data_IF_670668573131
#
_entry.id   IF_670668573131
#
_cell.length_a   1.000
_cell.length_b   1.000
_cell.length_c   1.000
_cell.angle_alpha   90.00
_cell.angle_beta   90.00
_cell.angle_gamma   90.00
#
_symmetry.space_group_name_H-M   'P 1'
#
loop_
_entity.id
_entity.type
_entity.pdbx_description
1 polymer ?
#
# COMPACT_ATOMS: atom_id res chain seq x y z
N UNK A 1 11.68 7.69 21.48
CA UNK A 1 12.23 7.03 20.37
C UNK A 1 11.08 6.10 19.95
N UNK A 2 11.35 5.81 18.08
CA UNK A 2 10.27 4.83 17.77
C UNK A 2 11.09 3.22 17.97
N UNK A 3 10.76 2.59 18.29
CA UNK A 3 10.84 1.51 17.84
C UNK A 3 10.69 0.46 16.63
N UNK A 4 11.57 -0.05 15.84
CA UNK A 4 11.05 -0.79 14.93
C UNK A 4 11.87 -1.82 15.00
N UNK A 5 11.19 -3.04 15.03
CA UNK A 5 11.29 -4.89 15.02
C UNK A 5 11.92 -5.31 13.63
N UNK A 6 12.86 -5.63 13.03
CA UNK A 6 13.21 -6.38 12.17
C UNK A 6 12.90 -7.59 11.98
N UNK A 7 12.04 -8.28 11.05
CA UNK A 7 11.77 -9.23 10.36
C UNK A 7 12.54 -9.34 9.10
N UNK A 8 13.53 -10.52 8.74
CA UNK A 8 13.99 -10.41 7.47
C UNK A 8 13.49 -12.40 7.42
N UNK A 9 12.24 -12.41 6.27
CA UNK A 9 12.29 -13.68 5.75
C UNK A 9 13.02 -13.87 4.41
N UNK A 10 14.15 -13.25 3.89
CA UNK A 10 14.89 -13.51 2.82
C UNK A 10 15.91 -15.12 3.37
N UNK A 11 16.36 -15.22 4.31
CA UNK A 11 16.97 -16.65 4.76
C UNK A 11 16.04 -17.69 4.24
N UNK A 12 14.84 -17.56 4.62
CA UNK A 12 13.30 -18.48 5.06
C UNK A 12 13.26 -18.91 3.33
N UNK A 13 13.34 -17.63 3.04
CA UNK A 13 12.73 -17.76 0.89
C UNK A 13 14.08 -18.59 0.23
N UNK A 14 15.22 -18.26 1.07
CA UNK A 14 16.29 -19.11 0.56
C UNK A 14 16.81 -20.43 0.20
N UNK A 15 16.18 -20.98 2.09
CA UNK A 15 16.20 -22.62 2.06
C UNK A 15 14.82 -22.76 1.61
N UNK A 16 14.00 -22.46 1.39
CA UNK A 16 12.51 -22.44 0.45
C UNK A 16 13.55 -22.78 -0.84
N UNK A 17 13.84 -21.95 -1.86
CA UNK A 17 14.36 -22.02 -3.16
C UNK A 17 15.53 -23.48 -3.17
N UNK A 18 16.40 -23.57 -2.72
CA UNK A 18 17.26 -24.08 -2.76
C UNK A 18 16.65 -26.00 -2.90
N UNK A 19 15.52 -25.88 -2.21
CA UNK A 19 14.43 -27.19 -1.76
C UNK A 19 13.81 -27.40 -3.11
N UNK A 20 13.10 -26.24 -3.23
CA UNK A 20 12.30 -26.50 -4.93
C UNK A 20 12.54 -25.71 -5.87
N UNK A 21 14.36 -25.80 -6.01
CA UNK A 21 15.19 -25.48 -7.37
C UNK A 21 15.78 -26.67 -8.34
N UNK A 22 14.84 -27.81 -7.98
CA UNK A 22 15.25 -29.41 -8.31
C UNK A 22 14.37 -29.73 -9.74
N UNK A 23 15.17 -29.95 -10.81
CA UNK A 23 14.82 -30.24 -11.93
C UNK A 23 13.62 -31.05 -11.80
N UNK A 24 13.25 -32.25 -11.30
CA UNK A 24 12.69 -33.20 -11.19
C UNK A 24 11.02 -32.52 -10.15
N UNK A 25 11.20 -31.67 -9.56
CA UNK A 25 10.29 -31.11 -9.28
C UNK A 25 9.09 -30.13 -10.25
N UNK A 26 7.61 -30.58 -9.97
CA UNK A 26 6.84 -29.95 -11.23
C UNK A 26 5.56 -28.71 -9.95
N UNK A 27 5.51 -27.76 -10.77
CA UNK A 27 4.91 -26.44 -9.76
C UNK A 27 3.80 -26.68 -8.82
N UNK A 28 3.11 -27.89 -8.90
CA UNK A 28 2.38 -28.53 -7.45
C UNK A 28 3.13 -28.63 -6.60
N UNK A 29 4.19 -29.54 -6.70
CA UNK A 29 5.43 -30.14 -5.75
C UNK A 29 6.19 -28.62 -4.91
N UNK A 30 6.58 -27.98 -6.10
CA UNK A 30 6.97 -26.44 -5.80
C UNK A 30 6.12 -25.23 -4.73
N UNK A 31 4.82 -25.83 -5.61
CA UNK A 31 4.08 -24.84 -4.21
C UNK A 31 3.58 -25.33 -3.01
N UNK A 32 3.72 -26.79 -2.58
CA UNK A 32 3.58 -27.43 -1.68
C UNK A 32 4.65 -26.95 -0.66
N UNK A 33 6.01 -26.73 -1.41
CA UNK A 33 7.22 -26.70 -0.73
C UNK A 33 7.00 -25.21 -0.09
N UNK A 34 6.83 -24.08 -0.84
CA UNK A 34 6.38 -23.21 -0.91
C UNK A 34 5.56 -22.52 0.44
N UNK A 35 4.13 -23.50 0.52
CA UNK A 35 3.69 -23.29 1.48
C UNK A 35 4.14 -23.69 2.82
N UNK A 36 4.49 -24.68 2.74
CA UNK A 36 5.28 -25.53 4.54
C UNK A 36 6.62 -24.95 4.64
N UNK A 37 7.19 -24.17 3.81
CA UNK A 37 8.49 -23.07 4.53
C UNK A 37 8.81 -21.85 4.31
N UNK A 38 7.65 -21.11 3.47
CA UNK A 38 8.13 -19.70 3.46
C UNK A 38 6.75 -19.12 3.65
N UNK A 39 5.54 -19.33 2.81
CA UNK A 39 4.10 -19.10 3.22
C UNK A 39 3.99 -17.76 3.14
N UNK A 40 4.56 -16.73 2.67
CA UNK A 40 4.56 -15.40 3.08
C UNK A 40 4.45 -14.39 1.18
N UNK A 41 3.13 -14.05 1.32
CA UNK A 41 2.70 -12.69 -0.07
C UNK A 41 1.83 -11.80 0.72
N UNK A 42 1.66 -10.77 0.01
CA UNK A 42 1.02 -9.49 -0.39
C UNK A 42 -0.83 -10.00 -0.92
N UNK A 43 -1.19 -10.86 -0.25
CA UNK A 43 -2.24 -11.18 -0.16
C UNK A 43 -3.35 -10.76 0.90
N UNK A 44 -5.00 -11.02 0.24
CA UNK A 44 -5.88 -11.08 1.14
C UNK A 44 -5.56 -12.40 2.55
N UNK A 45 -6.19 -12.28 3.52
CA UNK A 45 -6.57 -13.81 3.98
C UNK A 45 -7.52 -14.48 3.35
N UNK A 46 -7.28 -15.70 4.02
CA UNK A 46 -8.17 -16.87 3.83
C UNK A 46 -8.00 -17.18 2.21
N UNK A 47 -8.82 -18.37 1.70
CA UNK A 47 -8.88 -18.99 0.64
C UNK A 47 -8.28 -18.53 -0.83
N UNK A 48 -9.25 -17.18 -1.13
CA UNK A 48 -8.66 -16.55 -2.09
C UNK A 48 -7.32 -15.41 -2.00
N UNK A 49 -7.15 -15.43 -1.22
CA UNK A 49 -5.79 -15.17 -0.91
C UNK A 49 -4.92 -15.95 -1.22
N UNK A 50 -5.06 -17.29 -1.00
CA UNK A 50 -4.03 -18.63 -1.18
C UNK A 50 -4.23 -18.60 -2.77
N UNK A 51 -5.01 -18.49 -3.44
CA UNK A 51 -5.54 -18.72 -4.92
C UNK A 51 -4.48 -18.21 -5.48
N UNK A 52 -4.31 -16.14 -4.69
CA UNK A 52 -4.05 -15.39 -5.58
C UNK A 52 -2.89 -15.38 -5.37
N UNK A 53 -2.02 -16.08 -4.44
CA UNK A 53 -0.44 -16.29 -3.80
C UNK A 53 -0.26 -17.14 -4.70
N UNK A 54 -1.12 -18.30 -5.04
CA UNK A 54 -0.55 -19.52 -5.80
C UNK A 54 0.20 -19.15 -7.18
N UNK A 55 -0.79 -17.98 -7.85
CA UNK A 55 -1.07 -17.35 -9.62
C UNK A 55 -0.10 -16.92 -9.27
N UNK A 56 0.39 -15.87 -8.19
CA UNK A 56 1.62 -14.93 -8.35
C UNK A 56 2.97 -15.88 -8.04
N UNK A 57 3.08 -17.18 -7.45
CA UNK A 57 4.69 -18.00 -7.07
C UNK A 57 4.53 -18.62 -8.64
N UNK A 58 3.33 -18.98 -9.11
CA UNK A 58 3.48 -19.61 -10.40
C UNK A 58 4.12 -18.67 -11.50
N UNK A 59 3.42 -17.44 -11.54
CA UNK A 59 3.96 -16.59 -12.68
C UNK A 59 5.91 -15.98 -12.47
N UNK A 60 6.04 -15.82 -11.04
CA UNK A 60 7.51 -15.26 -10.34
C UNK A 60 8.63 -16.48 -10.84
N UNK A 61 8.47 -17.59 -10.85
CA UNK A 61 9.10 -18.66 -10.73
C UNK A 61 10.71 -18.53 -11.79
N UNK A 62 10.34 -18.23 -12.90
CA UNK A 62 11.51 -17.95 -13.39
C UNK A 62 12.44 -16.31 -13.51
N UNK A 63 11.32 -15.55 -12.69
CA UNK A 63 11.90 -14.35 -11.96
C UNK A 63 12.71 -14.74 -11.14
N UNK A 64 12.48 -15.46 -10.05
CA UNK A 64 13.47 -15.75 -9.03
C UNK A 64 14.70 -16.37 -9.35
N UNK A 65 14.99 -17.22 -10.31
CA UNK A 65 16.22 -17.93 -11.11
C UNK A 65 16.73 -16.93 -11.51
N UNK A 66 15.97 -15.64 -12.41
CA UNK A 66 16.96 -14.70 -13.07
C UNK A 66 17.74 -14.23 -11.70
N UNK A 67 16.72 -13.61 -10.65
CA UNK A 67 16.77 -12.56 -9.65
C UNK A 67 17.46 -13.19 -8.74
N UNK A 68 18.26 -14.72 -8.47
CA UNK A 68 18.83 -15.11 -7.11
C UNK A 68 19.81 -14.21 -6.69
N UNK A 69 20.83 -14.10 -7.49
CA UNK A 69 21.54 -13.43 -6.88
C UNK A 69 21.59 -12.07 -6.48
N UNK A 70 20.85 -11.27 -6.85
CA UNK A 70 20.33 -10.57 -5.67
C UNK A 70 19.51 -10.51 -4.68
N UNK A 71 18.57 -11.59 -4.50
CA UNK A 71 17.91 -11.81 -3.45
C UNK A 71 18.67 -12.32 -2.68
N UNK A 72 19.80 -13.12 -2.92
CA UNK A 72 21.17 -13.48 -1.99
C UNK A 72 21.67 -12.59 -1.19
N UNK A 73 21.95 -11.45 -1.70
CA UNK A 73 23.32 -10.23 -1.59
C UNK A 73 22.10 -8.95 -1.09
N UNK A 74 20.84 -9.16 -1.02
CA UNK A 74 20.05 -7.77 -0.34
C UNK A 74 20.21 -7.45 0.73
N UNK A 75 20.65 -6.58 1.46
CA UNK A 75 20.81 -6.07 2.18
C UNK A 75 19.64 -5.02 2.45
N UNK A 76 18.64 -4.91 4.02
CA UNK A 76 18.02 -3.67 4.82
C UNK A 76 18.53 -3.08 4.73
N UNK A 77 17.87 -1.62 4.89
CA UNK A 77 18.35 -0.43 5.12
C UNK A 77 17.50 0.46 6.15
N UNK A 78 17.80 -0.13 7.65
CA UNK A 78 16.69 0.30 8.47
C UNK A 78 17.27 1.80 8.61
N UNK A 79 18.21 2.36 8.69
CA UNK A 79 18.44 4.20 9.05
C UNK A 79 17.57 4.52 8.47
N UNK A 80 17.40 4.11 6.28
CA UNK A 80 16.79 4.92 5.55
C UNK A 80 15.51 4.79 5.99
N UNK A 81 14.48 3.66 6.44
CA UNK A 81 13.01 3.86 6.98
C UNK A 81 12.93 4.42 8.22
N UNK A 82 13.86 4.28 9.01
CA UNK A 82 14.11 5.56 10.18
C UNK A 82 13.98 6.96 9.78
N UNK A 83 14.74 7.04 9.00
CA UNK A 83 14.28 8.52 8.43
C UNK A 83 13.44 9.21 7.53
N UNK A 84 13.13 7.86 6.73
CA UNK A 84 11.41 8.46 6.60
C UNK A 84 10.43 8.51 7.07
N UNK A 85 10.18 7.48 7.88
CA UNK A 85 9.01 7.38 9.09
C UNK A 85 9.19 9.03 10.36
N UNK A 86 10.78 9.53 10.46
CA UNK A 86 10.94 10.98 11.39
C UNK A 86 10.33 11.81 10.23
N UNK A 87 10.38 12.00 9.22
CA UNK A 87 9.95 12.91 8.08
C UNK A 87 8.62 12.69 7.96
N UNK A 88 8.28 11.58 7.22
CA UNK A 88 6.31 10.89 7.67
C UNK A 88 5.57 12.19 9.01
N UNK A 89 6.45 11.74 9.92
CA UNK A 89 5.67 11.82 11.31
C UNK A 89 6.05 13.61 11.41
N UNK A 90 7.02 14.40 11.43
CA UNK A 90 7.60 15.72 11.20
C UNK A 90 5.74 16.44 10.43
N UNK A 91 5.54 15.71 9.15
CA UNK A 91 5.20 16.29 8.49
C UNK A 91 3.59 16.00 8.79
N UNK A 92 3.09 15.36 9.19
CA UNK A 92 1.71 14.57 9.72
C UNK A 92 1.39 14.81 10.65
N UNK A 93 2.45 16.02 12.00
CA UNK A 93 2.33 16.78 12.71
C UNK A 93 2.13 15.20 14.18
N UNK A 94 3.00 14.28 13.90
CA UNK A 94 2.90 13.25 14.84
C UNK A 94 4.22 12.98 15.66
N UNK A 95 4.20 13.12 17.51
CA UNK A 95 5.31 13.41 17.95
C UNK A 95 5.48 12.08 19.18
N UNK A 96 4.39 11.17 19.51
CA UNK A 96 5.14 10.54 19.87
C UNK A 96 5.64 9.16 19.31
N UNK A 97 6.33 8.07 19.93
CA UNK A 97 6.96 7.11 19.88
C UNK A 97 5.94 6.31 18.74
N UNK A 98 6.06 5.27 17.33
CA UNK A 98 5.81 4.55 16.94
C UNK A 98 6.86 3.12 16.93
N UNK A 99 5.58 1.87 17.60
CA UNK A 99 6.38 0.76 17.37
C UNK A 99 5.53 0.17 16.30
N UNK A 100 6.71 0.17 15.26
CA UNK A 100 6.50 -0.44 13.91
C UNK A 100 7.38 -2.18 14.16
N UNK A 101 6.43 -2.90 13.15
CA UNK A 101 7.13 -4.39 12.66
C UNK A 101 7.81 -3.99 11.47
N UNK A 102 8.91 -3.98 10.69
CA UNK A 102 9.46 -3.96 9.45
C UNK A 102 9.69 -5.13 8.75
N UNK A 103 9.06 -5.58 7.74
CA UNK A 103 8.64 -7.01 7.50
C UNK A 103 9.67 -6.83 5.92
N UNK A 104 10.60 -7.17 5.94
CA UNK A 104 11.23 -8.14 3.99
C UNK A 104 10.73 -8.93 3.60
N UNK A 105 10.52 -9.31 2.50
CA UNK A 105 9.92 -10.79 1.79
C UNK A 105 10.15 -10.47 0.83
N UNK A 106 10.35 -11.56 0.21
CA UNK A 106 10.38 -12.05 -1.24
C UNK A 106 8.98 -12.03 -1.95
N UNK A 107 8.48 -11.11 -2.89
CA UNK A 107 6.81 -11.62 -3.33
C UNK A 107 6.94 -12.28 -4.70
N UNK A 108 5.58 -11.93 -5.23
CA UNK A 108 6.00 -12.25 -6.87
C UNK A 108 5.95 -11.39 -8.05
N UNK A 109 6.77 -10.19 -7.85
CA UNK A 109 7.12 -9.57 -8.42
C UNK A 109 6.10 -8.82 -8.94
N UNK A 110 4.88 -8.34 -7.74
CA UNK A 110 4.08 -7.28 -7.91
C UNK A 110 3.90 -5.59 -7.64
N UNK A 111 5.57 -5.79 -7.29
CA UNK A 111 5.40 -4.44 -6.38
C UNK A 111 4.59 -4.17 -5.12
N UNK A 112 3.82 -5.01 -4.66
CA UNK A 112 3.24 -4.86 -3.57
C UNK A 112 3.62 -4.66 -2.15
N UNK A 113 4.07 -3.54 -1.66
CA UNK A 113 4.32 -3.19 -0.16
C UNK A 113 3.01 -2.72 0.31
N UNK A 114 2.89 -3.21 1.49
CA UNK A 114 1.58 -2.59 2.71
C UNK A 114 1.99 -2.60 4.08
N UNK A 115 0.79 -2.49 4.56
CA UNK A 115 0.34 -1.97 6.05
C UNK A 115 -0.54 -2.82 5.99
N UNK A 116 -0.18 -3.68 7.37
CA UNK A 116 -1.26 -4.46 7.98
C UNK A 116 -0.93 -4.61 9.53
N UNK A 117 -1.96 -5.25 10.44
CA UNK A 117 -2.67 -5.43 11.38
C UNK A 117 -1.01 -6.72 12.11
N UNK A 118 -0.10 -6.33 12.63
CA UNK A 118 0.99 -7.48 13.12
C UNK A 118 0.44 -8.28 14.38
N UNK A 119 -0.08 -7.51 15.34
CA UNK A 119 -0.54 -7.73 16.83
C UNK A 119 -1.36 -6.48 17.24
N UNK A 120 -2.10 -7.08 18.50
CA UNK A 120 -3.03 -5.74 19.17
C UNK A 120 -2.15 -4.43 18.90
N UNK A 121 -1.42 -4.08 18.84
CA UNK A 121 -0.49 -2.78 19.32
C UNK A 121 -0.03 -2.00 18.42
N UNK A 122 0.29 -3.16 17.13
CA UNK A 122 1.61 -2.67 16.19
C UNK A 122 1.06 -3.18 14.74
N UNK A 123 1.59 -2.08 13.94
CA UNK A 123 1.28 -2.52 12.59
C UNK A 123 2.39 -3.39 12.23
N UNK A 124 2.66 -4.00 10.82
CA UNK A 124 3.55 -4.45 10.24
C UNK A 124 3.48 -3.97 9.04
N UNK A 125 4.76 -2.67 8.44
CA UNK A 125 5.35 -2.48 7.21
C UNK A 125 5.97 -3.79 6.55
N UNK A 126 5.51 -4.42 5.19
CA UNK A 126 5.63 -5.23 4.52
C UNK A 126 6.29 -4.81 3.13
N UNK A 127 7.58 -4.69 3.09
CA UNK A 127 8.55 -4.71 2.06
C UNK A 127 8.86 -5.75 0.94
N UNK A 128 8.49 -6.19 -0.26
CA UNK A 128 8.41 -6.97 -1.38
C UNK A 128 10.63 -6.59 -1.69
N UNK A 129 11.19 -7.07 -1.47
CA UNK A 129 12.91 -6.92 -1.75
C UNK A 129 12.90 -6.69 -3.72
N UNK A 130 12.44 -7.94 -3.88
CA UNK A 130 12.77 -7.76 -5.53
C UNK A 130 12.41 -6.72 -6.63
N UNK A 131 11.59 -6.23 -6.02
CA UNK A 131 11.10 -4.64 -6.83
C UNK A 131 11.91 -3.41 -6.70
N UNK A 132 12.74 -3.93 -5.77
CA UNK A 132 14.20 -2.60 -5.45
C UNK A 132 13.67 -1.57 -4.68
N UNK A 133 14.62 -0.80 -4.25
CA UNK A 133 14.06 0.21 -3.25
C UNK A 133 13.64 1.68 -3.77
N UNK A 134 12.50 1.69 -3.31
CA UNK A 134 11.70 2.81 -3.86
C UNK A 134 11.16 3.88 -2.20
N UNK A 135 11.98 4.99 -2.76
CA UNK A 135 11.60 6.35 -1.66
C UNK A 135 9.98 6.26 -1.19
N UNK A 136 9.67 6.95 -3.10
CA UNK A 136 8.12 6.92 -3.04
C UNK A 136 7.46 5.82 -2.19
N UNK A 137 7.66 4.38 -2.40
CA UNK A 137 6.79 3.66 -1.91
C UNK A 137 7.09 3.43 -0.60
N UNK A 138 8.31 3.38 -0.14
CA UNK A 138 8.42 3.83 1.36
C UNK A 138 7.68 5.06 2.44
N UNK A 139 7.67 6.06 1.64
CA UNK A 139 6.75 7.19 2.44
C UNK A 139 5.63 7.08 2.46
N UNK A 140 4.97 6.43 1.53
CA UNK A 140 3.48 6.34 0.94
C UNK A 140 3.01 5.07 2.49
N UNK A 141 4.05 4.03 2.27
CA UNK A 141 3.31 3.05 3.67
C UNK A 141 3.91 4.13 4.93
N UNK A 142 4.44 4.50 5.00
CA UNK A 142 5.09 4.49 6.26
C UNK A 142 3.85 6.18 6.79
N UNK A 143 3.27 7.02 5.24
CA UNK A 143 2.09 7.79 6.10
C UNK A 143 0.59 7.27 6.29
N UNK A 144 0.86 5.80 5.78
CA UNK A 144 -0.52 4.78 6.06
C UNK A 144 -0.48 4.60 8.30
N UNK A 145 0.88 3.90 8.51
CA UNK A 145 1.78 3.91 9.50
C UNK A 145 1.39 4.85 10.70
N UNK A 146 1.63 6.57 9.89
CA UNK A 146 1.50 7.49 10.93
C UNK A 146 0.21 8.26 10.85
N UNK A 147 -0.69 8.00 9.74
CA UNK A 147 -1.92 8.61 9.40
C UNK A 147 -2.99 7.29 10.53
N UNK A 148 -2.72 5.86 11.02
CA UNK A 148 -3.21 5.33 11.67
C UNK A 148 -3.32 5.99 12.74
N UNK A 149 -2.63 6.57 13.22
CA UNK A 149 -2.28 7.53 15.04
C UNK A 149 -2.74 8.84 14.94
N UNK A 150 -2.62 8.83 13.76
CA UNK A 150 -3.45 10.60 14.08
C UNK A 150 -4.69 10.39 14.03
N UNK A 151 -5.01 10.03 13.35
CA UNK A 151 -6.97 9.78 13.07
C UNK A 151 -7.80 8.60 13.46
N UNK A 152 -6.93 7.71 14.40
CA UNK A 152 -7.41 7.00 14.95
C UNK A 152 -7.91 5.88 14.17
N UNK A 153 -6.96 5.55 12.94
CA UNK A 153 -8.25 4.68 12.04
C UNK A 153 -8.10 3.34 12.41
N UNK A 154 -9.55 2.47 11.85
CA UNK A 154 -9.64 1.51 12.29
C UNK A 154 -8.48 0.48 11.49
N UNK A 155 -7.56 -0.62 12.00
CA UNK A 155 -6.42 -1.40 11.39
C UNK A 155 -7.51 -2.56 10.55
N UNK A 156 -8.74 -2.61 10.58
CA UNK A 156 -9.29 -3.48 9.69
C UNK A 156 -9.46 -3.14 8.48
N UNK A 157 -9.65 -4.14 7.17
CA UNK A 157 -9.88 -3.86 5.71
C UNK A 157 -11.68 -3.19 5.62
N UNK A 158 -12.29 -3.60 6.78
CA UNK A 158 -13.66 -2.90 6.53
C UNK A 158 -13.60 -2.00 7.17
N UNK A 159 -13.56 -0.50 6.09
CA UNK A 159 -13.75 0.73 6.27
C UNK A 159 -14.05 1.47 5.23
N UNK A 160 -15.23 2.41 5.79
CA UNK A 160 -15.30 3.41 4.35
C UNK A 160 -14.80 4.03 3.54
N UNK A 161 -15.58 3.52 2.38
CA UNK A 161 -14.83 3.94 1.17
C UNK A 161 -14.20 5.85 1.09
N UNK A 162 -14.95 6.67 1.70
CA UNK A 162 -14.75 7.93 2.21
C UNK A 162 -12.80 7.65 2.67
N UNK A 163 -12.75 6.94 3.95
CA UNK A 163 -11.47 6.52 4.72
C UNK A 163 -9.99 5.77 3.88
N UNK A 164 -10.98 5.50 2.88
CA UNK A 164 -10.17 4.99 2.13
C UNK A 164 -9.78 5.53 0.71
N UNK A 165 -10.28 6.77 0.79
CA UNK A 165 -9.82 7.62 -0.29
C UNK A 165 -9.29 8.78 0.05
N UNK A 166 -9.55 9.26 1.55
CA UNK A 166 -8.11 10.13 1.99
C UNK A 166 -7.12 9.30 2.71
N UNK A 167 -6.85 8.31 2.93
CA UNK A 167 -5.92 7.30 3.09
C UNK A 167 -4.75 7.46 1.86
N UNK A 168 -5.13 6.91 0.63
CA UNK A 168 -4.68 6.88 -0.16
C UNK A 168 -4.03 8.16 -0.82
N UNK A 169 -5.28 9.38 -1.02
CA UNK A 169 -4.82 10.56 -1.07
C UNK A 169 -3.42 11.35 -0.55
N UNK A 170 -4.04 10.75 0.26
CA UNK A 170 -2.55 11.97 1.65
C UNK A 170 -1.62 11.06 1.77
N UNK A 171 -1.56 9.40 1.13
CA UNK A 171 -0.06 8.87 1.17
C UNK A 171 0.58 9.08 0.01
N UNK A 172 -0.04 9.26 -1.41
CA UNK A 172 0.39 9.67 -2.53
C UNK A 172 0.72 11.47 -2.30
N UNK A 173 0.42 12.23 -2.16
CA UNK A 173 0.90 13.49 -2.30
C UNK A 173 1.82 13.66 -0.90
N UNK A 174 1.69 12.94 0.60
CA UNK A 174 3.10 12.84 0.83
C UNK A 174 3.86 12.16 0.42
N UNK A 175 4.09 11.28 -0.29
CA UNK A 175 5.38 10.59 -1.21
C UNK A 175 5.60 11.66 -2.41
N UNK A 176 4.80 12.63 -3.14
CA UNK A 176 5.11 13.15 -3.65
C UNK A 176 5.93 14.51 -3.15
N UNK A 177 5.51 15.26 -1.71
CA UNK A 177 6.31 16.35 -0.99
C UNK A 177 7.81 15.55 -0.78
N UNK A 178 7.80 14.83 -0.28
CA UNK A 178 9.19 14.12 0.37
C UNK A 178 9.95 13.21 -0.89
N UNK A 179 9.88 13.25 -1.83
CA UNK A 179 10.19 12.68 -3.02
C UNK A 179 9.87 13.31 -4.12
N UNK A 180 10.84 14.74 -4.38
CA UNK A 180 9.91 15.58 -5.41
C UNK A 180 10.50 15.46 -6.78
N UNK A 181 9.69 16.17 -7.36
CA UNK A 181 10.82 15.89 -9.42
C UNK A 181 10.10 15.03 -10.09
N UNK A 182 9.54 14.06 -9.71
CA UNK A 182 8.79 13.07 -10.65
C UNK A 182 7.46 13.03 -10.87
N UNK A 183 7.08 13.03 -12.63
CA UNK A 183 5.58 12.98 -12.75
C UNK A 183 4.76 12.63 -11.96
N UNK A 184 3.92 12.83 -11.64
CA UNK A 184 2.67 12.73 -10.95
C UNK A 184 2.29 11.24 -11.08
N UNK A 185 2.52 10.41 -12.58
CA UNK A 185 2.05 9.29 -12.99
C UNK A 185 3.34 8.49 -11.50
N UNK A 186 4.11 8.94 -11.29
CA UNK A 186 5.06 8.06 -10.63
C UNK A 186 4.62 7.92 -9.39
N UNK A 187 3.89 8.79 -8.55
CA UNK A 187 3.03 8.39 -7.38
C UNK A 187 2.26 7.64 -7.36
N UNK A 188 1.27 7.61 -8.46
CA UNK A 188 0.13 7.08 -8.40
C UNK A 188 -0.72 6.30 -9.37
N UNK A 189 0.35 5.65 -9.94
CA UNK A 189 -0.37 5.17 -11.26
C UNK A 189 0.56 3.61 -11.41
N UNK A 190 -0.65 2.68 -11.18
CA UNK A 190 -0.22 1.20 -11.36
C UNK A 190 0.16 0.62 -12.89
N UNK A 191 -0.66 1.06 -13.30
CA UNK A 191 -0.32 0.86 -15.28
C UNK A 191 -0.28 1.89 -15.81
N UNK A 192 0.60 1.84 -16.88
CA UNK A 192 0.73 2.65 -17.76
C UNK A 192 -0.22 3.44 -18.40
N UNK A 193 -0.86 5.07 -18.23
CA UNK A 193 -1.34 5.66 -18.98
C UNK A 193 -2.73 5.80 -18.29
N UNK A 194 -3.09 4.83 -17.21
CA UNK A 194 -4.28 4.57 -16.48
C UNK A 194 -4.47 6.10 -15.36
N UNK A 195 -3.64 7.07 -15.13
CA UNK A 195 -3.86 8.58 -14.14
C UNK A 195 -4.30 9.59 -15.61
N UNK A 196 -3.93 9.68 -16.60
CA UNK A 196 -4.44 10.13 -17.85
C UNK A 196 -6.06 10.00 -18.42
N UNK A 197 -6.20 8.37 -18.11
CA UNK A 197 -7.49 8.35 -18.40
C UNK A 197 -8.42 8.23 -17.58
N UNK A 198 -8.43 8.67 -16.62
CA UNK A 198 -8.90 9.05 -15.29
C UNK A 198 -9.09 10.36 -15.28
N UNK A 199 -8.72 11.48 -15.84
CA UNK A 199 -8.81 12.42 -15.73
C UNK A 199 -9.81 12.69 -17.05
N UNK A 200 -9.55 12.26 -17.82
CA UNK A 200 -10.33 12.14 -18.75
C UNK A 200 -11.87 12.52 -18.66
N UNK A 201 -12.39 11.31 -17.62
CA UNK A 201 -13.58 11.37 -17.10
C UNK A 201 -13.72 11.57 -15.74
N UNK A 202 -12.84 12.53 -15.15
CA UNK A 202 -12.45 12.97 -14.01
C UNK A 202 -14.10 13.37 -13.14
N UNK A 203 -15.05 14.42 -14.02
CA UNK A 203 -16.11 14.78 -12.91
C UNK A 203 -16.79 13.07 -12.96
N UNK A 204 -17.32 12.47 -13.59
CA UNK A 204 -17.97 11.09 -13.89
C UNK A 204 -17.65 10.25 -12.69
N UNK A 205 -15.71 10.06 -12.64
CA UNK A 205 -15.65 9.20 -11.45
C UNK A 205 -15.54 9.66 -10.06
N UNK A 206 -15.36 10.83 -10.16
CA UNK A 206 -15.48 11.49 -8.62
C UNK A 206 -17.46 11.64 -8.27
N UNK A 207 -18.48 11.78 -9.33
CA UNK A 207 -20.25 11.92 -9.33
C UNK A 207 -20.22 10.02 -8.96
N UNK A 208 -19.79 9.46 -9.37
CA UNK A 208 -20.09 7.96 -9.56
C UNK A 208 -19.78 7.31 -7.90
N UNK A 209 -18.93 8.28 -7.01
CA UNK A 209 -17.81 7.36 -6.22
C UNK A 209 -18.59 7.91 -4.71
N UNK A 210 -19.16 9.22 -4.84
CA UNK A 210 -19.59 9.82 -3.48
C UNK A 210 -20.97 9.29 -3.19
N UNK A 211 -22.00 8.74 -3.42
CA UNK A 211 -22.95 7.76 -3.02
C UNK A 211 -22.97 7.00 -2.02
N UNK A 212 -21.13 6.13 -2.15
CA UNK A 212 -20.51 5.33 -1.57
C UNK A 212 -19.47 5.25 -0.61
N UNK A 213 -19.47 6.91 0.20
CA UNK A 213 -18.65 7.15 0.78
C UNK A 213 -18.81 6.92 2.27
N UNK A 214 -20.39 6.45 2.88
CA UNK A 214 -20.54 5.42 4.17
C UNK A 214 -20.14 4.47 4.05
N UNK A 215 -20.20 3.55 2.94
CA UNK A 215 -20.08 2.06 2.46
C UNK A 215 -18.91 2.00 2.88
N UNK A 216 -18.74 0.69 3.72
CA UNK A 216 -17.62 -0.41 4.03
C UNK A 216 -17.63 -1.73 3.75
N UNK A 217 -18.70 -1.68 3.32
CA UNK A 217 -19.01 -3.48 2.42
C UNK A 217 -17.94 -3.42 1.93
N UNK A 218 -17.53 -5.12 1.89
CA UNK A 218 -16.43 -5.85 1.21
C UNK A 218 -16.27 -5.74 0.00
N UNK A 219 -17.24 -5.82 -0.77
CA UNK A 219 -18.17 -6.03 -1.96
C UNK A 219 -17.78 -4.65 -2.91
N UNK A 220 -18.07 -3.26 -2.00
CA UNK A 220 -17.78 -2.19 -1.95
C UNK A 220 -16.44 -1.49 -2.09
N UNK A 221 -15.67 -2.13 -1.23
CA UNK A 221 -14.42 -1.63 -1.18
C UNK A 221 -13.68 -2.21 -2.36
N UNK A 222 -14.05 -3.89 -2.60
CA UNK A 222 -13.02 -4.31 -3.54
C UNK A 222 -13.67 -3.82 -4.94
N UNK A 223 -14.14 -3.27 -4.84
CA UNK A 223 -15.29 -2.58 -6.52
C UNK A 223 -14.22 -1.53 -6.60
N UNK A 224 -14.02 -1.03 -6.00
CA UNK A 224 -13.28 0.57 -5.73
C UNK A 224 -12.05 0.65 -6.04
N UNK A 225 -11.04 -0.07 -4.73
CA UNK A 225 -10.00 -0.44 -4.71
C UNK A 225 -9.26 -1.14 -5.65
N UNK A 226 -9.80 -2.44 -6.52
CA UNK A 226 -9.65 -3.20 -6.74
C UNK A 226 -10.28 -3.79 -8.16
N UNK A 227 -11.32 -3.46 -8.38
CA UNK A 227 -12.41 -3.80 -9.47
C UNK A 227 -12.57 -2.30 -10.26
N UNK A 228 -13.29 -2.42 -11.24
CA UNK A 228 -14.00 -1.34 -12.19
C UNK A 228 -14.59 -0.19 -11.90
N UNK A 229 -14.81 0.14 -10.26
CA UNK A 229 -15.56 1.34 -9.76
C UNK A 229 -16.76 1.64 -10.78
N UNK A 230 -16.90 2.77 -11.16
CA UNK A 230 -18.46 3.07 -11.62
C UNK A 230 -18.61 3.82 -12.96
N UNK A 231 -17.03 3.88 -13.42
CA UNK A 231 -16.39 4.46 -15.25
C UNK A 231 -16.05 3.11 -15.41
N UNK A 232 -16.11 2.12 -15.36
CA UNK A 232 -14.71 1.18 -15.76
C UNK A 232 -13.04 1.78 -15.88
N UNK A 233 -13.40 2.52 -14.74
CA UNK A 233 -11.73 2.44 -14.30
C UNK A 233 -11.25 1.72 -13.28
N UNK A 234 -10.28 0.60 -12.92
CA UNK A 234 -9.80 -0.12 -11.67
C UNK A 234 -9.17 1.32 -11.05
N UNK A 235 -9.41 0.85 -9.71
CA UNK A 235 -8.61 2.02 -8.46
C UNK A 235 -9.16 3.40 -8.16
N UNK A 236 -10.52 3.99 -8.50
CA UNK A 236 -11.22 4.84 -8.38
C UNK A 236 -10.86 5.54 -7.06
N UNK A 237 -10.70 5.11 -6.07
CA UNK A 237 -10.37 5.37 -4.75
C UNK A 237 -9.32 6.73 -4.46
N UNK A 238 -8.11 5.20 -5.28
CA UNK A 238 -6.99 6.22 -5.58
C UNK A 238 -6.83 7.62 -6.01
N UNK A 239 -7.52 7.79 -7.34
CA UNK A 239 -7.72 8.76 -8.38
C UNK A 239 -8.66 9.92 -7.63
N UNK A 240 -9.49 9.56 -6.58
CA UNK A 240 -10.00 10.76 -6.02
C UNK A 240 -9.81 11.30 -5.24
N UNK A 241 -8.58 10.20 -4.16
CA UNK A 241 -8.19 10.62 -3.22
C UNK A 241 -6.63 11.63 -3.63
N UNK A 242 -6.22 11.35 -4.55
CA UNK A 242 -5.52 12.29 -5.41
C UNK A 242 -5.90 13.59 -5.67
N UNK A 243 -7.17 13.47 -6.48
CA UNK A 243 -7.56 15.02 -7.03
C UNK A 243 -8.14 15.64 -5.14
N UNK A 244 -8.74 15.15 -4.37
CA UNK A 244 -9.05 15.84 -2.81
C UNK A 244 -8.12 16.68 -2.34
N UNK A 245 -7.30 15.92 -2.02
CA UNK A 245 -5.97 15.79 -1.29
C UNK A 245 -4.92 17.42 -2.20
N UNK A 246 -4.93 17.24 -3.22
CA UNK A 246 -4.23 18.41 -4.20
C UNK A 246 -5.30 19.01 -4.10
N UNK A 247 -6.44 19.10 -4.40
CA UNK A 247 -7.24 20.40 -4.24
C UNK A 247 -7.20 20.84 -2.21
N UNK A 248 -6.99 20.31 -1.75
CA UNK A 248 -6.95 20.51 0.00
C UNK A 248 -5.51 21.19 0.10
N UNK A 249 -4.85 21.01 -0.18
CA UNK A 249 -3.18 21.37 -0.34
C UNK A 249 -3.14 22.49 -1.08
N UNK A 250 -3.73 23.20 -2.16
CA UNK A 250 -3.80 24.08 -3.09
C UNK A 250 -4.88 25.50 -2.56
N UNK A 251 -5.59 25.13 -1.50
CA UNK A 251 -6.36 26.00 -0.59
C UNK A 251 -5.43 26.00 0.66
N UNK A 252 -4.57 25.25 1.32
CA UNK A 252 -3.39 26.02 2.01
C UNK A 252 -3.76 24.78 3.40
N UNK A 253 -4.37 24.09 3.18
CA UNK A 253 -4.87 22.73 3.96
C UNK A 253 -3.63 22.01 4.55
N UNK A 254 -2.80 21.83 5.44
CA UNK A 254 -1.56 21.67 5.50
C UNK A 254 -1.78 19.86 5.73
N UNK A 255 -0.64 18.77 5.45
CA UNK A 255 -0.82 17.68 5.37
C UNK A 255 -0.92 17.10 7.01
N UNK A 256 -0.50 17.93 7.79
CA UNK A 256 -1.22 17.65 9.40
C UNK A 256 -2.69 18.18 9.77
N UNK A 257 -3.18 18.99 9.24
CA UNK A 257 -4.79 19.04 9.27
C UNK A 257 -5.29 17.86 8.48
N UNK A 258 -5.21 17.84 7.35
CA UNK A 258 -5.58 16.39 6.52
C UNK A 258 -5.66 15.32 7.71
N UNK A 259 -4.39 15.05 8.02
CA UNK A 259 -4.11 13.42 8.80
C UNK A 259 -4.72 13.65 10.27
N UNK A 260 -4.93 14.87 10.58
CA UNK A 260 -5.63 14.90 11.82
C UNK A 260 -7.27 14.55 11.63
N UNK A 261 -7.78 14.92 11.21
CA UNK A 261 -9.30 14.05 10.74
C UNK A 261 -9.86 13.09 11.43
N UNK A 262 -10.62 12.68 12.30
CA UNK A 262 -10.52 11.54 12.90
C UNK A 262 -11.86 10.65 12.20
N UNK A 263 -11.16 9.05 12.47
CA UNK A 263 -12.46 8.38 10.85
C UNK A 263 -13.30 8.66 10.73
N UNK A 264 -14.35 8.84 12.05
CA UNK A 264 -16.07 8.76 11.95
C UNK A 264 -16.00 9.81 11.40
N UNK A 265 -15.44 11.08 11.28
CA UNK A 265 -15.11 12.28 11.06
C UNK A 265 -15.03 12.61 9.18
N UNK A 266 -14.14 11.26 8.84
CA UNK A 266 -14.04 11.43 7.54
C UNK A 266 -15.08 11.46 6.48
N UNK A 267 -16.40 10.73 6.45
CA UNK A 267 -16.99 10.89 5.09
C UNK A 267 -17.79 11.93 4.81
N UNK A 268 -18.02 12.81 5.92
CA UNK A 268 -18.81 14.38 6.56
C UNK A 268 -17.52 15.16 5.49
N UNK A 269 -16.20 15.08 5.95
CA UNK A 269 -15.65 16.12 5.89
C UNK A 269 -15.12 15.93 4.25
N UNK A 270 -14.96 14.64 3.68
CA UNK A 270 -15.12 14.94 1.93
C UNK A 270 -16.12 14.99 1.44
N UNK A 271 -17.35 15.01 1.73
CA UNK A 271 -18.55 15.86 1.40
C UNK A 271 -18.32 16.89 1.65
N UNK A 272 -17.84 17.89 2.52
CA UNK A 272 -17.66 19.02 2.47
C UNK A 272 -16.68 19.58 0.85
N UNK A 273 -15.88 18.87 1.56
CA UNK A 273 -14.73 19.19 0.21
C UNK A 273 -14.44 18.45 -0.96
N UNK A 274 -16.13 17.95 -1.63
CA UNK A 274 -16.96 17.72 -2.47
C UNK A 274 -16.79 19.02 -3.25
N UNK A 275 -17.51 20.19 -2.51
CA UNK A 275 -17.60 21.22 -3.82
C UNK A 275 -16.01 21.94 -3.90
N UNK A 276 -14.90 21.69 -3.60
CA UNK A 276 -13.43 22.14 -4.36
C UNK A 276 -13.11 21.50 -5.42
N UNK A 277 -13.84 20.85 -5.59
CA UNK A 277 -13.45 19.49 -6.73
C UNK A 277 -14.46 20.17 -8.49
N UNK A 278 -15.77 20.86 -8.14
CA UNK A 278 -16.56 21.37 -9.40
C UNK A 278 -15.96 22.68 -9.81
#
# INVERSE_FOLDING_TARGET
>A
LNNIELINLIPKFLDFYERANLEWLDDEERWKLWKENYNFAAVPPGEEGQKIAKSLFYGAWEKYKKNINYIENWKGNLTRVENCLKEVKSLLGYDKPINLVLIYFVGGFENNAFVAPYDQERLALCIPIECGDSDITLSHELTHVVHSKTANLTPNWERTIASTILQEGLATQVSKFIVPGKPDEKYIEHKQGWFNSCKLVRAEIIKGIVPYFDDSSSEVITKFTFGTGTTNHDREVYFVGWEIVTALLEQGVTFKEIASVQEEKIPNYLRECYSLLN
#
